data_IF_096169641281
#
_entry.id   IF_096169641281
#
_cell.length_a   1.000
_cell.length_b   1.000
_cell.length_c   1.000
_cell.angle_alpha   90.00
_cell.angle_beta   90.00
_cell.angle_gamma   90.00
#
_symmetry.space_group_name_H-M   'P 1'
#
loop_
_entity.id
_entity.type
_entity.pdbx_description
1 polymer ?
#
# COMPACT_ATOMS: atom_id res chain seq x y z
N UNK A 1 -6.61 -11.76 1.70
CA UNK A 1 -6.38 -11.37 3.05
C UNK A 1 -5.26 -10.35 2.49
N UNK A 2 -5.35 -8.68 3.12
CA UNK A 2 -3.80 -8.14 2.43
C UNK A 2 -2.32 -8.69 3.49
N UNK A 3 -1.65 -8.95 2.95
CA UNK A 3 -0.15 -8.47 3.49
C UNK A 3 0.38 -7.98 4.20
N UNK A 4 0.63 -8.22 5.47
CA UNK A 4 1.11 -7.31 6.47
C UNK A 4 2.98 -7.29 6.51
N UNK A 5 3.88 -5.52 6.25
CA UNK A 5 5.14 -5.92 6.51
C UNK A 5 5.38 -4.95 7.78
N UNK A 6 5.98 -5.72 8.58
CA UNK A 6 6.90 -4.52 9.09
C UNK A 6 8.00 -4.42 8.47
N UNK A 7 8.51 -2.80 8.60
CA UNK A 7 9.98 -1.80 8.51
C UNK A 7 10.31 -1.07 9.21
N UNK A 8 11.53 -1.73 9.81
CA UNK A 8 12.12 -0.67 10.37
C UNK A 8 13.16 0.53 9.66
N UNK A 9 12.91 1.70 10.06
CA UNK A 9 13.57 2.70 8.81
C UNK A 9 13.78 3.45 10.19
N UNK A 10 14.64 3.89 10.54
CA UNK A 10 15.33 5.43 11.22
C UNK A 10 15.64 6.76 10.71
N UNK A 11 15.34 6.64 8.86
CA UNK A 11 15.59 7.53 8.14
C UNK A 11 14.07 8.20 8.18
N UNK A 12 13.60 9.32 8.54
CA UNK A 12 12.38 9.62 8.81
C UNK A 12 12.16 10.05 7.22
N UNK A 13 12.70 10.36 6.45
CA UNK A 13 12.83 10.73 4.63
C UNK A 13 12.57 9.78 4.27
N UNK A 14 12.78 8.76 4.59
CA UNK A 14 12.54 7.23 3.75
C UNK A 14 11.28 6.53 4.10
N UNK A 15 11.07 6.74 5.50
CA UNK A 15 9.75 6.02 5.99
C UNK A 15 8.59 6.67 5.00
N UNK A 16 8.21 7.84 4.87
CA UNK A 16 7.24 8.50 3.85
C UNK A 16 7.01 7.41 2.22
N UNK A 17 8.23 7.58 1.71
CA UNK A 17 8.57 6.72 0.57
C UNK A 17 7.99 5.08 0.35
N UNK A 18 9.20 4.46 1.55
CA UNK A 18 8.73 2.96 2.05
C UNK A 18 7.42 2.94 1.99
N UNK A 19 6.48 3.44 3.07
CA UNK A 19 5.19 3.59 3.09
C UNK A 19 4.24 3.62 2.04
N UNK A 20 4.45 5.04 1.09
CA UNK A 20 3.64 4.52 -0.20
C UNK A 20 3.74 3.38 -0.90
N UNK A 21 4.89 3.54 -1.39
CA UNK A 21 5.71 2.50 -2.37
C UNK A 21 5.24 0.86 -1.93
N UNK A 22 5.16 0.54 -0.54
CA UNK A 22 4.59 -0.50 -0.03
C UNK A 22 2.77 -0.81 -0.23
N UNK A 23 1.98 0.14 0.09
CA UNK A 23 0.87 0.35 -0.36
C UNK A 23 0.83 0.43 -1.58
N UNK A 24 1.19 1.07 -2.66
CA UNK A 24 0.94 1.02 -3.90
C UNK A 24 1.14 -0.82 -4.88
N UNK A 25 2.15 -1.58 -3.94
CA UNK A 25 2.55 -2.72 -4.22
C UNK A 25 1.66 -3.65 -3.37
N UNK A 26 0.68 -3.28 -2.99
CA UNK A 26 -0.61 -4.16 -2.59
C UNK A 26 -0.16 -4.54 -0.89
N UNK A 27 0.69 -4.26 -0.26
CA UNK A 27 1.14 -4.45 1.37
C UNK A 27 0.53 -3.36 2.04
N UNK A 28 0.30 -4.02 3.23
CA UNK A 28 -0.16 -2.86 4.71
C UNK A 28 0.73 -2.79 5.65
N UNK A 29 1.77 -1.57 5.41
CA UNK A 29 2.96 -1.29 5.85
C UNK A 29 3.19 -0.92 7.67
N UNK A 30 3.48 -1.41 8.53
CA UNK A 30 3.89 -0.98 10.09
C UNK A 30 5.12 -0.22 9.86
N UNK A 31 5.45 0.99 9.87
CA UNK A 31 6.87 1.80 10.15
C UNK A 31 6.93 2.08 11.43
N UNK A 32 8.40 1.63 11.96
CA UNK A 32 9.14 1.76 13.12
C UNK A 32 10.69 2.48 12.93
N UNK A 33 10.39 3.80 13.35
CA UNK A 33 11.64 4.33 13.96
C UNK A 33 12.89 3.62 15.01
N UNK A 34 11.74 3.01 15.93
CA UNK A 34 12.38 3.07 17.11
C UNK A 34 12.71 1.79 17.36
N UNK A 35 14.00 0.90 17.29
CA UNK A 35 14.68 -0.34 17.07
C UNK A 35 13.86 -1.57 17.92
N UNK A 36 13.66 -1.03 19.23
CA UNK A 36 13.55 -1.98 20.26
C UNK A 36 11.97 -2.25 20.39
N UNK A 37 11.06 -1.45 19.31
CA UNK A 37 9.75 -1.47 19.43
C UNK A 37 9.51 -2.93 18.14
N UNK A 38 10.58 -2.77 17.20
CA UNK A 38 10.34 -3.91 16.61
C UNK A 38 10.33 -5.46 16.69
N UNK A 39 10.40 -6.15 17.80
CA UNK A 39 10.23 -7.21 18.16
C UNK A 39 8.55 -7.57 19.10
N UNK A 40 8.28 -7.21 19.84
CA UNK A 40 6.85 -6.93 20.04
C UNK A 40 6.13 -6.94 19.06
N UNK A 41 6.32 -5.57 18.52
CA UNK A 41 5.76 -5.81 17.22
C UNK A 41 5.66 -6.83 16.27
N UNK A 42 6.33 -7.61 15.80
CA UNK A 42 6.48 -8.38 15.31
C UNK A 42 6.14 -10.22 16.21
N UNK A 43 6.10 -9.85 17.27
CA UNK A 43 5.76 -10.82 18.45
C UNK A 43 4.03 -10.98 18.51
N UNK A 44 3.16 -9.35 18.72
CA UNK A 44 2.16 -9.35 18.82
C UNK A 44 1.15 -9.71 17.50
N UNK A 45 2.04 -9.33 16.50
CA UNK A 45 1.10 -8.99 14.86
C UNK A 45 1.36 -9.81 14.11
N UNK A 46 0.38 -10.05 13.09
CA UNK A 46 0.72 -10.92 11.86
C UNK A 46 1.24 -10.71 10.97
N UNK A 47 2.32 -10.46 10.80
CA UNK A 47 3.10 -10.13 9.72
C UNK A 47 3.75 -11.11 8.79
N UNK A 48 3.95 -11.20 7.35
CA UNK A 48 4.29 -11.67 6.49
C UNK A 48 5.64 -11.73 5.98
N UNK A 49 6.42 -10.39 6.71
CA UNK A 49 7.14 -9.97 5.78
C UNK A 49 7.93 -8.67 6.98
N UNK A 50 9.53 -8.92 6.44
CA UNK A 50 10.00 -7.90 7.57
C UNK A 50 10.85 -7.07 7.23
N UNK A 51 11.40 -5.75 7.02
CA UNK A 51 12.33 -4.78 6.10
C UNK A 51 13.09 -4.52 7.47
N UNK A 52 14.53 -4.19 7.60
CA UNK A 52 14.91 -3.26 8.18
C UNK A 52 16.25 -2.92 7.53
N UNK A 53 16.30 -1.70 8.50
CA UNK A 53 17.74 -0.80 7.80
C UNK A 53 18.99 -1.38 8.92
N UNK A 54 19.72 -2.72 8.33
CA UNK A 54 21.16 -3.22 9.03
C UNK A 54 22.60 -2.45 8.95
N UNK A 55 21.80 -1.24 8.84
CA UNK A 55 23.74 -0.23 9.06
C UNK A 55 23.12 0.45 10.45
N UNK A 56 21.95 0.17 11.23
CA UNK A 56 21.63 0.96 12.46
C UNK A 56 22.11 0.32 13.74
N UNK A 57 21.98 -1.15 14.04
CA UNK A 57 22.36 -1.59 15.40
C UNK A 57 22.01 -3.03 14.29
N UNK A 58 23.46 -3.79 13.89
CA UNK A 58 23.73 -5.39 13.39
C UNK A 58 23.33 -6.38 14.58
N UNK A 59 24.00 -6.13 15.89
CA UNK A 59 23.86 -7.43 17.04
C UNK A 59 22.83 -7.28 17.59
N UNK A 60 21.93 -5.85 17.68
CA UNK A 60 20.72 -6.20 18.33
C UNK A 60 19.78 -6.64 16.93
N UNK A 61 19.74 -6.38 15.67
CA UNK A 61 18.69 -6.89 14.60
C UNK A 61 18.73 -8.37 14.58
N UNK A 62 20.61 -8.82 14.57
CA UNK A 62 21.00 -10.50 14.27
C UNK A 62 20.15 -10.98 15.42
N UNK A 63 20.03 -10.55 16.43
CA UNK A 63 18.94 -11.53 17.97
C UNK A 63 17.56 -11.19 17.51
N UNK A 64 17.12 -9.90 17.05
CA UNK A 64 15.67 -10.10 17.02
C UNK A 64 15.44 -10.78 15.33
N UNK A 65 16.34 -11.28 14.62
CA UNK A 65 16.12 -12.50 13.35
C UNK A 65 15.98 -13.73 13.91
N UNK A 66 17.22 -13.63 14.43
CA UNK A 66 17.30 -15.05 15.66
C UNK A 66 16.12 -15.51 16.40
N UNK A 67 16.13 -14.82 17.07
CA UNK A 67 14.32 -14.66 17.99
C UNK A 67 13.38 -15.37 16.85
N UNK A 68 13.34 -14.31 15.54
CA UNK A 68 11.57 -14.69 14.91
C UNK A 68 12.16 -15.96 14.21
N UNK A 69 13.07 -16.60 13.94
CA UNK A 69 13.64 -17.91 13.32
C UNK A 69 13.00 -19.18 14.43
N UNK A 70 13.72 -18.85 15.97
CA UNK A 70 13.33 -19.64 16.78
C UNK A 70 11.55 -20.19 16.89
N UNK A 71 11.19 -19.11 16.70
CA UNK A 71 9.95 -18.99 17.32
C UNK A 71 9.15 -19.64 15.85
N UNK A 72 8.32 -20.98 16.58
CA UNK A 72 7.36 -21.20 15.15
C UNK A 72 6.19 -20.59 14.60
N UNK A 73 5.62 -19.75 15.53
CA UNK A 73 5.09 -19.01 14.89
C UNK A 73 5.18 -18.25 14.42
N UNK A 74 6.38 -17.68 14.08
CA UNK A 74 6.57 -16.39 13.60
C UNK A 74 7.98 -16.91 12.38
N UNK A 75 8.42 -18.28 12.40
CA UNK A 75 9.45 -18.96 11.85
C UNK A 75 8.88 -18.41 10.05
N UNK A 76 8.04 -18.14 9.40
CA UNK A 76 6.95 -17.98 8.61
C UNK A 76 7.82 -16.86 8.21
N UNK A 77 8.18 -15.83 8.69
CA UNK A 77 7.88 -14.26 8.60
C UNK A 77 9.47 -14.51 7.43
N UNK A 78 9.25 -13.64 6.44
CA UNK A 78 10.50 -13.51 5.55
C UNK A 78 10.74 -12.18 5.82
N UNK A 79 12.48 -12.06 5.75
CA UNK A 79 13.19 -11.14 6.37
C UNK A 79 14.27 -10.27 5.06
N UNK A 80 14.51 -9.35 5.10
CA UNK A 80 14.79 -8.58 4.28
C UNK A 80 15.70 -7.73 5.18
N UNK A 81 17.00 -7.14 4.61
CA UNK A 81 17.80 -5.96 5.49
C UNK A 81 18.09 -5.09 3.90
N UNK A 82 18.28 -3.52 4.75
CA UNK A 82 18.54 -2.90 3.72
C UNK A 82 19.96 -2.76 4.50
N UNK A 83 21.28 -2.02 3.51
CA UNK A 83 22.61 -1.53 3.69
C UNK A 83 23.41 -1.19 3.04
N UNK A 84 24.41 0.19 3.65
CA UNK A 84 25.51 0.57 1.61
C UNK A 84 26.07 -0.29 0.95
N UNK A 85 26.71 -1.17 1.40
CA UNK A 85 27.36 -2.49 0.82
C UNK A 85 27.56 -3.71 1.64
N UNK A 86 26.81 -5.42 1.95
CA UNK A 86 27.27 -6.18 2.29
C UNK A 86 28.71 -6.60 2.11
N UNK A 87 29.47 -6.94 2.79
CA UNK A 87 30.85 -7.64 2.86
C UNK A 87 30.10 -8.88 2.57
N UNK A 88 31.49 -9.54 2.39
CA UNK A 88 31.61 -11.21 2.25
C UNK A 88 31.11 -11.58 3.83
N UNK A 89 31.34 -10.92 5.10
CA UNK A 89 31.37 -11.33 6.09
C UNK A 89 29.64 -11.37 6.72
N UNK A 90 28.96 -9.97 5.72
CA UNK A 90 27.71 -9.32 6.06
C UNK A 90 27.08 -10.36 5.29
N UNK A 91 27.68 -10.99 4.43
CA UNK A 91 26.53 -12.03 3.39
C UNK A 91 26.49 -13.18 3.88
N UNK A 92 27.76 -14.16 4.61
CA UNK A 92 28.04 -15.04 5.29
C UNK A 92 26.63 -15.22 6.44
N UNK A 93 27.02 -14.25 6.96
CA UNK A 93 26.24 -13.68 8.26
C UNK A 93 24.50 -14.07 8.04
N UNK A 94 23.54 -13.19 6.94
CA UNK A 94 22.77 -13.40 6.34
C UNK A 94 22.49 -14.66 6.01
N UNK A 95 22.85 -15.62 5.82
CA UNK A 95 22.72 -16.89 5.12
C UNK A 95 22.61 -17.52 6.33
N UNK A 96 23.60 -17.25 7.22
CA UNK A 96 23.18 -18.20 8.33
C UNK A 96 21.84 -17.81 9.17
N UNK A 97 21.63 -16.65 9.37
CA UNK A 97 20.35 -16.22 10.17
C UNK A 97 19.17 -16.46 9.53
N UNK A 98 19.12 -17.07 7.66
CA UNK A 98 17.82 -16.86 6.94
C UNK A 98 17.48 -15.71 6.59
N UNK A 99 18.32 -14.79 6.25
CA UNK A 99 17.79 -13.94 5.92
C UNK A 99 17.57 -13.96 3.98
N UNK A 100 16.35 -13.41 3.38
CA UNK A 100 15.68 -14.10 2.30
C UNK A 100 16.51 -12.86 1.12
N UNK A 101 16.84 -11.72 1.33
CA UNK A 101 17.35 -10.87 0.47
C UNK A 101 17.68 -9.36 1.03
N UNK A 102 18.72 -8.41 0.24
CA UNK A 102 18.94 -7.49 0.75
C UNK A 102 19.12 -6.20 -0.35
N UNK A 103 19.23 -4.97 0.41
CA UNK A 103 18.47 -3.55 -0.80
C UNK A 103 19.74 -3.23 -0.30
N UNK A 104 20.81 -2.89 -1.62
CA UNK A 104 21.70 -1.37 -1.10
C UNK A 104 20.92 -0.29 -1.07
N UNK A 105 21.66 0.52 0.25
CA UNK A 105 21.35 1.45 0.15
C UNK A 105 23.33 2.43 -0.54
N UNK A 106 22.28 4.02 -0.97
CA UNK A 106 21.24 4.63 -1.19
C UNK A 106 20.87 3.95 -2.55
N UNK A 107 19.28 3.55 -2.41
CA UNK A 107 18.50 2.88 -3.61
C UNK A 107 17.80 3.75 -4.25
N UNK A 108 17.71 3.93 -5.25
CA UNK A 108 16.40 4.38 -6.58
C UNK A 108 14.85 3.71 -5.96
N UNK A 109 14.03 4.60 -6.49
CA UNK A 109 12.94 3.46 -6.71
C UNK A 109 13.00 2.40 -7.54
N UNK A 110 13.07 2.33 -8.62
CA UNK A 110 13.25 1.21 -9.31
C UNK A 110 14.66 0.45 -8.77
N UNK A 111 15.63 0.69 -8.01
CA UNK A 111 16.55 -0.70 -7.73
C UNK A 111 15.49 -1.24 -6.55
N UNK A 112 15.06 -0.52 -5.83
CA UNK A 112 13.70 -0.93 -4.77
C UNK A 112 12.95 -2.03 -5.02
N UNK A 113 12.33 -1.76 -6.48
CA UNK A 113 11.42 -2.17 -7.18
C UNK A 113 11.81 -3.36 -7.51
N UNK A 114 12.92 -3.20 -8.13
CA UNK A 114 14.16 -4.84 -8.72
C UNK A 114 14.27 -5.79 -8.09
N UNK A 115 14.85 -5.39 -6.91
CA UNK A 115 15.56 -6.04 -6.06
C UNK A 115 14.28 -6.57 -4.86
N UNK A 116 13.15 -5.89 -3.92
CA UNK A 116 12.39 -6.66 -2.72
C UNK A 116 11.11 -6.92 -3.81
N UNK A 117 10.71 -6.01 -4.77
CA UNK A 117 9.33 -6.84 -5.48
C UNK A 117 9.53 -7.96 -5.91
N UNK A 118 10.08 -7.93 -6.95
CA UNK A 118 10.80 -8.97 -8.28
C UNK A 118 10.85 -10.75 -7.37
N UNK A 119 11.47 -10.03 -5.88
CA UNK A 119 12.07 -10.95 -5.23
C UNK A 119 10.36 -11.85 -5.00
N UNK A 120 9.38 -10.75 -4.07
CA UNK A 120 8.49 -10.99 -3.56
C UNK A 120 7.46 -11.52 -4.79
N UNK A 121 7.50 -11.38 -6.07
CA UNK A 121 6.47 -12.07 -7.04
C UNK A 121 7.48 -13.17 -7.76
N UNK A 122 8.54 -13.58 -7.65
CA UNK A 122 8.88 -14.83 -8.10
C UNK A 122 8.76 -15.69 -6.71
N UNK A 123 8.68 -15.26 -5.55
CA UNK A 123 8.38 -16.86 -4.45
C UNK A 123 6.85 -16.63 -3.95
N UNK A 124 6.23 -15.83 -4.27
CA UNK A 124 4.79 -15.59 -3.80
C UNK A 124 3.64 -14.77 -4.91
N UNK A 125 3.53 -14.21 -5.88
CA UNK A 125 2.64 -13.73 -6.51
C UNK A 125 2.53 -14.00 -8.28
N UNK A 126 2.08 -15.63 -8.10
CA UNK A 126 2.26 -16.25 -9.29
C UNK A 126 0.48 -16.05 -9.65
N UNK A 127 -0.47 -15.64 -9.20
CA UNK A 127 -1.73 -15.45 -9.18
C UNK A 127 -2.56 -14.49 -9.00
N UNK A 128 -3.56 -13.81 -9.68
CA UNK A 128 -4.66 -13.08 -9.26
C UNK A 128 -3.99 -11.53 -9.00
N UNK A 129 -4.28 -10.87 -9.59
CA UNK A 129 -4.34 -8.76 -9.56
C UNK A 129 -4.11 -8.75 -8.31
N UNK A 130 -3.53 -7.80 -8.62
CA UNK A 130 -2.60 -6.56 -7.17
C UNK A 130 -3.66 -6.61 -6.35
N UNK A 131 -4.25 -7.25 -5.21
CA UNK A 131 -5.41 -6.70 -4.31
C UNK A 131 -4.73 -5.45 -3.41
N UNK A 132 -4.63 -4.77 -3.77
CA UNK A 132 -4.36 -3.06 -2.96
C UNK A 132 -5.12 -3.40 -1.88
N UNK A 133 -4.75 -3.14 -0.35
CA UNK A 133 -5.73 -2.54 0.47
C UNK A 133 -6.41 -1.86 0.28
N UNK A 134 -8.22 -2.37 0.68
CA UNK A 134 -8.83 -1.29 0.66
C UNK A 134 -9.22 -1.14 1.92
N UNK A 135 -9.92 0.24 2.15
CA UNK A 135 -10.17 1.04 3.19
C UNK A 135 -11.17 1.66 2.85
N UNK A 136 -12.66 1.59 4.02
CA UNK A 136 -13.71 2.68 4.25
C UNK A 136 -13.94 3.64 4.93
N UNK A 137 -13.96 4.87 4.10
CA UNK A 137 -14.06 5.70 4.74
C UNK A 137 -14.73 6.18 5.77
N UNK A 138 -14.12 6.96 6.84
CA UNK A 138 -15.35 7.49 8.12
C UNK A 138 -16.14 8.46 7.82
N UNK A 139 -17.36 7.90 8.13
CA UNK A 139 -18.48 9.09 8.06
C UNK A 139 -18.05 10.25 8.63
N UNK A 140 -17.12 10.56 9.15
CA UNK A 140 -16.26 12.09 9.52
C UNK A 140 -15.51 13.04 8.23
N UNK A 141 -14.99 12.08 7.67
CA UNK A 141 -13.98 12.42 6.39
C UNK A 141 -14.95 12.75 5.18
N UNK A 142 -16.25 13.13 5.28
CA UNK A 142 -16.90 13.49 3.87
C UNK A 142 -16.77 12.93 2.74
N UNK A 143 -16.06 12.05 2.78
CA UNK A 143 -15.27 11.63 1.21
C UNK A 143 -16.23 11.35 0.29
N UNK A 144 -16.25 12.07 -0.90
CA UNK A 144 -16.81 11.92 -2.15
C UNK A 144 -16.25 12.13 -3.17
N UNK A 145 -16.67 11.75 -4.62
CA UNK A 145 -15.92 12.09 -6.00
C UNK A 145 -17.43 12.79 -6.43
N UNK A 146 -16.40 13.83 -7.29
CA UNK A 146 -17.87 14.96 -8.29
C UNK A 146 -17.59 14.29 -9.52
N UNK A 147 -18.36 13.54 -10.28
CA UNK A 147 -17.97 13.16 -11.20
C UNK A 147 -18.56 14.66 -12.59
N UNK A 148 -18.03 15.34 -12.93
CA UNK A 148 -18.06 16.66 -14.19
C UNK A 148 -18.86 15.91 -15.05
N UNK A 149 -20.03 16.77 -15.40
CA UNK A 149 -20.95 16.20 -17.15
C UNK A 149 -21.69 15.10 -16.94
N UNK A 150 -21.90 14.46 -15.98
CA UNK A 150 -22.20 12.84 -15.96
C UNK A 150 -24.10 13.10 -16.46
N UNK A 151 -24.60 13.54 -15.67
CA UNK A 151 -25.74 13.49 -16.14
C UNK A 151 -26.52 15.18 -16.76
N UNK A 152 -26.64 14.95 -18.04
CA UNK A 152 -27.62 16.51 -18.68
C UNK A 152 -26.44 17.29 -18.12
N UNK A 153 -25.02 17.30 -18.27
CA UNK A 153 -24.14 18.41 -18.24
C UNK A 153 -24.08 18.66 -16.49
N UNK A 154 -24.68 18.22 -15.41
CA UNK A 154 -24.42 18.30 -14.50
C UNK A 154 -23.65 17.48 -13.30
N UNK A 155 -22.93 17.73 -12.17
CA UNK A 155 -22.23 17.43 -11.37
C UNK A 155 -22.86 15.90 -10.60
N UNK A 156 -22.58 14.97 -10.48
CA UNK A 156 -22.52 14.15 -9.88
C UNK A 156 -21.80 14.01 -8.81
N UNK A 157 -22.12 14.33 -7.66
CA UNK A 157 -21.34 14.36 -6.82
C UNK A 157 -21.55 12.84 -5.69
N UNK A 158 -21.13 11.99 -5.50
CA UNK A 158 -21.35 10.32 -4.91
C UNK A 158 -19.93 10.10 -3.63
N UNK A 159 -20.86 9.78 -2.49
CA UNK A 159 -19.84 9.36 -1.37
C UNK A 159 -18.71 7.97 -2.23
N UNK A 160 -17.77 7.85 -0.83
CA UNK A 160 -16.53 6.96 -1.49
C UNK A 160 -17.19 6.17 -0.60
N UNK A 161 -17.52 4.69 -0.95
CA UNK A 161 -17.76 3.58 -0.17
C UNK A 161 -16.63 2.95 0.38
N UNK A 162 -16.28 2.54 -0.48
CA UNK A 162 -14.24 1.83 -0.17
C UNK A 162 -13.39 2.64 -1.25
N UNK A 163 -12.04 2.80 -1.00
CA UNK A 163 -10.89 3.33 -1.82
C UNK A 163 -9.71 2.47 -1.03
N UNK A 164 -8.96 2.57 -2.77
CA UNK A 164 -8.05 1.31 -3.14
C UNK A 164 -6.55 2.35 -3.67
N UNK A 165 -5.46 2.10 -3.65
CA UNK A 165 -4.40 2.58 -4.52
C UNK A 165 -4.73 2.40 -6.19
N UNK A 166 -5.86 1.17 -6.32
CA UNK A 166 -6.16 0.99 -7.28
C UNK A 166 -7.46 1.26 -8.09
N UNK A 167 -8.23 2.25 -7.15
CA UNK A 167 -9.60 2.28 -7.77
C UNK A 167 -10.48 2.57 -6.28
N UNK A 168 -11.82 3.01 -6.81
CA UNK A 168 -12.80 3.14 -6.06
C UNK A 168 -14.26 2.78 -6.31
N UNK A 169 -15.00 2.38 -4.96
CA UNK A 169 -16.20 2.15 -5.47
C UNK A 169 -16.82 3.56 -4.72
N UNK A 170 -18.10 3.51 -5.11
CA UNK A 170 -19.07 4.97 -4.56
C UNK A 170 -20.86 4.67 -4.56
N UNK A 171 -21.11 4.80 -3.70
CA UNK A 171 -22.63 5.17 -3.28
C UNK A 171 -23.60 5.69 -4.53
N UNK A 172 -24.41 5.06 -5.10
CA UNK A 172 -25.39 5.67 -6.17
C UNK A 172 -26.61 6.06 -5.49
N UNK A 173 -27.55 6.68 -5.56
CA UNK A 173 -28.20 7.18 -4.99
C UNK A 173 -29.77 6.24 -5.62
N UNK A 174 -30.62 6.08 -4.68
CA UNK A 174 -31.71 4.93 -5.09
C UNK A 174 -32.13 5.43 -6.23
N UNK A 175 -32.47 6.84 -6.54
CA UNK A 175 -32.98 7.24 -7.81
C UNK A 175 -31.80 7.87 -8.88
N UNK A 176 -31.59 6.77 -9.63
CA UNK A 176 -30.25 7.38 -10.32
C UNK A 176 -31.24 7.85 -11.82
N UNK A 177 -31.29 9.45 -11.99
CA UNK A 177 -32.18 9.55 -13.02
C UNK A 177 -31.90 8.79 -14.20
N UNK A 178 -33.35 8.29 -14.76
CA UNK A 178 -33.14 7.40 -15.86
C UNK A 178 -32.61 8.35 -17.53
N UNK A 179 -31.66 9.48 -17.05
CA UNK A 179 -31.11 9.76 -18.03
C UNK A 179 -29.53 9.71 -17.47
N UNK A 180 -29.57 9.10 -16.32
CA UNK A 180 -27.86 8.22 -16.35
C UNK A 180 -26.84 7.48 -17.95
N UNK A 181 -27.76 8.03 -18.54
CA UNK A 181 -27.13 7.32 -19.69
C UNK A 181 -25.49 7.29 -20.28
N UNK A 182 -25.04 7.42 -19.20
CA UNK A 182 -23.28 7.58 -18.88
C UNK A 182 -22.44 6.86 -18.19
N UNK A 183 -23.11 6.03 -17.50
CA UNK A 183 -22.53 4.84 -16.39
C UNK A 183 -22.80 3.86 -17.44
N UNK A 184 -21.39 3.72 -18.23
CA UNK A 184 -21.44 2.09 -18.94
C UNK A 184 -20.05 1.20 -18.04
N UNK A 185 -20.00 0.26 -18.14
CA UNK A 185 -18.85 -0.46 -17.78
C UNK A 185 -17.84 -0.54 -18.67
N UNK A 186 -16.43 -0.60 -18.52
CA UNK A 186 -15.17 -0.19 -19.51
C UNK A 186 -15.26 1.73 -20.22
N UNK A 187 -16.56 2.06 -19.41
CA UNK A 187 -16.28 3.58 -19.81
C UNK A 187 -15.33 4.49 -18.96
N UNK A 188 -14.72 5.15 -19.57
CA UNK A 188 -13.29 6.20 -19.06
C UNK A 188 -14.29 7.55 -19.22
N UNK A 189 -14.36 7.33 -17.31
CA UNK A 189 -14.39 8.99 -16.84
C UNK A 189 -13.20 9.62 -16.54
N UNK A 190 -13.13 11.00 -16.91
CA UNK A 190 -12.17 11.71 -16.85
C UNK A 190 -12.29 12.97 -16.18
N UNK A 191 -11.46 13.93 -15.36
CA UNK A 191 -11.20 14.68 -14.09
C UNK A 191 -12.47 14.51 -13.10
N UNK A 192 -12.27 13.26 -12.81
CA UNK A 192 -13.50 12.93 -11.69
C UNK A 192 -12.33 13.79 -9.97
N UNK A 193 -13.32 14.73 -9.72
CA UNK A 193 -12.57 15.34 -8.49
C UNK A 193 -12.98 14.24 -7.24
N UNK A 194 -11.71 13.59 -6.57
CA UNK A 194 -11.93 13.16 -4.96
C UNK A 194 -11.70 14.17 -3.97
N UNK A 195 -12.43 13.73 -3.46
CA UNK A 195 -12.11 14.83 -1.98
C UNK A 195 -12.35 14.34 -0.78
N UNK A 196 -11.32 14.15 -0.12
CA UNK A 196 -11.07 12.97 1.02
C UNK A 196 -10.35 14.25 2.23
N UNK A 197 -11.08 14.71 3.14
CA UNK A 197 -10.72 15.34 4.67
C UNK A 197 -10.13 16.70 3.93
N UNK A 198 -9.13 17.00 3.82
CA UNK A 198 -8.68 18.53 3.27
C UNK A 198 -7.89 18.02 2.10
N UNK A 199 -7.83 17.35 1.67
CA UNK A 199 -6.86 17.61 -0.08
C UNK A 199 -8.00 16.95 -1.13
N UNK A 200 -7.76 17.10 -2.10
CA UNK A 200 -8.62 17.05 -3.41
C UNK A 200 -7.49 16.60 -4.83
N UNK A 201 -7.74 15.50 -5.07
CA UNK A 201 -7.29 15.15 -6.15
C UNK A 201 -8.11 14.66 -7.63
N UNK A 202 -8.03 14.80 -8.47
CA UNK A 202 -8.03 14.79 -9.86
C UNK A 202 -7.71 13.82 -10.41
N UNK A 203 -8.40 12.32 -10.82
CA UNK A 203 -8.44 11.11 -10.97
C UNK A 203 -9.14 10.36 -12.50
N UNK A 204 -8.57 10.13 -13.49
CA UNK A 204 -8.78 9.13 -14.48
C UNK A 204 -9.14 8.12 -14.53
N UNK A 205 -10.60 7.36 -14.68
CA UNK A 205 -10.88 6.18 -14.01
C UNK A 205 -11.42 5.18 -15.40
N UNK A 206 -12.00 3.95 -15.04
CA UNK A 206 -12.63 3.54 -16.38
C UNK A 206 -13.61 2.29 -15.42
N UNK A 207 -14.84 2.48 -15.48
CA UNK A 207 -15.86 1.89 -14.84
C UNK A 207 -15.67 0.53 -15.12
N UNK A 208 -15.64 -0.75 -14.06
CA UNK A 208 -15.06 -2.03 -13.76
C UNK A 208 -16.52 -2.18 -13.63
N UNK A 209 -17.50 -2.20 -12.71
CA UNK A 209 -18.80 -2.57 -12.18
C UNK A 209 -19.61 -2.05 -11.57
N UNK A 210 -20.97 -2.70 -11.80
CA UNK A 210 -22.27 -1.43 -11.56
C UNK A 210 -23.26 -2.62 -10.81
N UNK A 211 -22.30 -2.94 -9.84
CA UNK A 211 -23.29 -3.44 -8.67
C UNK A 211 -24.75 -2.91 -7.57
N UNK A 212 -25.91 -3.47 -7.26
CA UNK A 212 -26.95 -2.40 -7.04
C UNK A 212 -26.32 -1.48 -5.81
N UNK A 213 -26.97 -0.59 -6.34
CA UNK A 213 -26.38 0.45 -5.40
C UNK A 213 -25.25 1.47 -5.18
N UNK A 214 -24.50 0.80 -6.49
CA UNK A 214 -23.00 0.97 -6.21
C UNK A 214 -22.57 1.37 -7.88
N UNK A 215 -21.28 1.89 -8.03
CA UNK A 215 -20.58 2.07 -9.51
C UNK A 215 -18.73 1.63 -8.55
N UNK A 216 -18.15 0.67 -9.22
CA UNK A 216 -16.70 0.51 -8.80
C UNK A 216 -15.93 1.19 -10.28
N UNK A 217 -14.74 2.06 -9.91
CA UNK A 217 -13.87 2.32 -10.96
C UNK A 217 -12.66 2.07 -10.38
N UNK A 218 -11.91 1.41 -11.52
CA UNK A 218 -10.28 1.53 -11.40
C UNK A 218 -9.51 2.53 -12.45
N UNK A 219 -8.69 3.20 -11.43
CA UNK A 219 -7.69 4.47 -11.77
C UNK A 219 -6.92 4.22 -12.89
N UNK A 220 -7.01 4.72 -14.45
CA UNK A 220 -6.02 4.56 -15.60
C UNK A 220 -5.04 5.75 -15.66
N UNK A 221 -5.41 7.17 -15.36
CA UNK A 221 -4.15 7.78 -15.74
C UNK A 221 -4.21 8.74 -14.66
N UNK A 222 -3.95 8.35 -13.53
CA UNK A 222 -3.59 9.45 -12.35
C UNK A 222 -2.77 9.67 -11.95
N UNK A 223 -2.15 10.80 -11.66
CA UNK A 223 -0.64 11.18 -11.40
C UNK A 223 0.00 10.84 -10.27
N UNK A 224 1.10 10.72 -10.10
CA UNK A 224 2.41 10.13 -9.29
C UNK A 224 1.41 11.38 -7.86
N UNK A 225 1.96 12.38 -7.81
CA UNK A 225 0.86 13.16 -6.87
C UNK A 225 0.07 13.31 -5.96
N UNK A 226 -1.33 12.50 -6.94
CA UNK A 226 -2.44 12.15 -7.16
C UNK A 226 -2.39 11.11 -6.14
N UNK A 227 -2.22 10.04 -6.66
CA UNK A 227 -1.99 8.69 -5.94
C UNK A 227 -1.05 8.88 -4.52
N UNK A 228 -0.05 9.60 -4.27
CA UNK A 228 0.72 9.74 -2.82
C UNK A 228 -0.01 10.09 -2.10
N UNK A 229 -1.78 11.01 -2.29
CA UNK A 229 -2.84 11.67 -1.15
C UNK A 229 -3.59 10.33 -0.85
N UNK A 230 -4.18 9.43 -2.34
CA UNK A 230 -4.41 8.73 -1.54
C UNK A 230 -3.57 7.66 -1.17
N UNK A 231 -2.29 7.52 -1.06
CA UNK A 231 -1.88 6.46 -0.55
C UNK A 231 -1.66 6.68 1.24
N UNK A 232 -1.65 8.10 1.15
CA UNK A 232 -1.15 8.79 2.79
C UNK A 232 -2.79 8.53 3.92
N UNK A 233 -4.30 8.86 2.85
CA UNK A 233 -5.02 8.39 3.33
C UNK A 233 -5.16 6.52 3.61
N UNK A 234 -5.12 6.03 2.68
CA UNK A 234 -5.68 5.12 3.07
C UNK A 234 -4.70 4.32 4.28
N UNK A 235 -3.44 4.97 4.10
CA UNK A 235 -2.35 4.44 5.36
C UNK A 235 -2.65 4.94 6.56
N UNK A 236 -3.38 6.06 7.19
CA UNK A 236 -3.79 6.52 8.26
C UNK A 236 -4.71 5.71 8.60
N UNK A 237 -5.73 5.32 7.94
CA UNK A 237 -6.83 4.37 8.07
C UNK A 237 -6.53 2.90 8.38
N UNK A 238 -5.92 2.31 7.76
CA UNK A 238 -5.08 1.21 8.09
C UNK A 238 -4.24 0.95 9.20
N UNK A 239 -3.90 2.24 10.34
CA UNK A 239 -3.44 2.23 11.27
C UNK A 239 -3.77 3.03 12.50
N UNK A 240 -5.14 3.25 12.21
CA UNK A 240 -6.07 3.84 13.22
C UNK A 240 -6.85 2.52 13.93
#
# INVERSE_FOLDING_TARGET
MSMKILIYEPNSALCGYLKNYTISQGLVPKIVGNLPMVQPLLFSGSYEYYLTDYSADRELIDDIIFNIKLNKKRAHIRIFISTPQPDKNTLQRMIRLGINGFIKKPFSEELFEKTFFQWLEKNSFKNNKRVHPRVTPSPTDRATAILHGAVRNQNLRLPIADISAGGMALLLPPKIPNTAVALEIHKVVRNIEVRIRHFKVVVTTHIVALPPGRICMEFVDTSQDSLKYIYRYIAELLNS
#
